data_IF_149376123441
#
_entry.id   IF_149376123441
#
_cell.length_a   1.000
_cell.length_b   1.000
_cell.length_c   1.000
_cell.angle_alpha   90.00
_cell.angle_beta   90.00
_cell.angle_gamma   90.00
#
_symmetry.space_group_name_H-M   'P 1'
#
loop_
_entity.id
_entity.type
_entity.pdbx_description
1 polymer ?
#
# COMPACT_ATOMS: atom_id res chain seq x y z
N UNK A 1 -9.92 4.75 -13.21
CA UNK A 1 -8.65 5.02 -13.52
C UNK A 1 -8.12 5.72 -14.01
N UNK A 2 -7.10 6.81 -14.11
CA UNK A 2 -6.23 7.99 -14.46
C UNK A 2 -4.55 7.88 -14.73
N UNK A 3 -3.88 8.15 -15.77
CA UNK A 3 -2.70 7.80 -16.11
C UNK A 3 -2.35 9.49 -16.54
N UNK A 4 -1.08 9.64 -15.67
CA UNK A 4 -0.42 10.96 -15.37
C UNK A 4 0.90 11.08 -15.91
N UNK A 5 1.57 11.27 -16.45
CA UNK A 5 2.91 11.65 -16.59
C UNK A 5 3.98 12.00 -15.00
N UNK A 6 5.35 11.58 -15.26
CA UNK A 6 5.98 11.82 -13.61
C UNK A 6 5.98 13.27 -13.70
N UNK A 7 6.03 14.24 -14.97
CA UNK A 7 6.30 15.34 -15.23
C UNK A 7 5.00 16.05 -14.37
N UNK A 8 3.88 15.44 -14.55
CA UNK A 8 2.55 16.12 -14.25
C UNK A 8 2.73 15.87 -12.86
N UNK A 9 2.84 14.92 -11.93
CA UNK A 9 2.98 14.67 -10.43
C UNK A 9 4.11 15.89 -9.80
N UNK A 10 4.93 15.92 -10.24
CA UNK A 10 6.05 16.90 -9.96
C UNK A 10 5.72 18.10 -10.03
N UNK A 11 5.34 18.66 -10.77
CA UNK A 11 4.66 20.03 -11.02
C UNK A 11 3.12 20.31 -10.35
N UNK A 12 2.50 19.13 -9.81
CA UNK A 12 1.35 19.43 -9.16
C UNK A 12 0.51 18.64 -8.95
N UNK A 13 1.73 18.21 -7.76
CA UNK A 13 1.39 17.66 -6.42
C UNK A 13 0.22 17.17 -5.82
N UNK A 14 -0.47 18.56 -5.26
CA UNK A 14 -1.55 18.62 -4.78
C UNK A 14 -3.09 18.52 -5.56
N UNK A 15 -2.86 18.93 -6.82
CA UNK A 15 -3.66 18.68 -7.82
C UNK A 15 -4.01 17.30 -7.93
N UNK A 16 -3.22 16.62 -8.30
CA UNK A 16 -2.95 15.07 -7.84
C UNK A 16 -3.56 14.48 -7.12
N UNK A 17 -3.11 14.46 -5.74
CA UNK A 17 -3.42 14.11 -4.61
C UNK A 17 -4.83 14.58 -4.51
N UNK A 18 -5.88 15.06 -4.71
CA UNK A 18 -6.91 15.55 -4.73
C UNK A 18 -7.69 15.19 -5.90
N UNK A 19 -6.99 14.59 -7.08
CA UNK A 19 -7.96 13.53 -7.77
C UNK A 19 -7.84 12.40 -7.21
N UNK A 20 -7.46 11.32 -6.48
CA UNK A 20 -7.03 10.42 -5.96
C UNK A 20 -8.00 10.38 -4.89
N UNK A 21 -9.19 11.67 -4.06
CA UNK A 21 -10.11 11.25 -3.13
C UNK A 21 -11.33 11.41 -4.48
N UNK A 22 -11.24 11.50 -5.29
CA UNK A 22 -12.36 11.89 -6.60
C UNK A 22 -12.39 10.59 -7.68
N UNK A 23 -11.23 9.95 -7.61
CA UNK A 23 -11.12 9.03 -9.18
C UNK A 23 -10.74 7.93 -8.43
N UNK A 24 -10.43 7.84 -7.71
CA UNK A 24 -8.90 6.36 -6.93
C UNK A 24 -7.77 5.99 -7.41
N UNK A 25 -7.91 5.57 -8.16
CA UNK A 25 -6.41 5.32 -8.64
C UNK A 25 -5.75 5.50 -9.84
N UNK A 26 -4.37 6.46 -9.39
CA UNK A 26 -3.66 6.96 -10.66
C UNK A 26 -2.67 6.19 -10.98
N UNK A 27 -2.12 5.80 -12.29
CA UNK A 27 -0.87 5.41 -12.79
C UNK A 27 -0.11 6.81 -13.43
N UNK A 28 1.17 6.30 -12.57
CA UNK A 28 2.01 7.13 -13.32
C UNK A 28 2.95 6.65 -14.34
N UNK A 29 3.02 7.15 -14.95
CA UNK A 29 3.93 7.06 -16.47
C UNK A 29 5.10 8.16 -16.57
N UNK A 30 6.33 6.99 -16.90
CA UNK A 30 7.24 7.84 -17.35
C UNK A 30 7.85 7.07 -18.48
N UNK A 31 7.97 8.46 -19.89
CA UNK A 31 8.44 7.56 -21.39
C UNK A 31 7.61 7.22 -21.68
N UNK A 32 5.82 7.39 -21.15
CA UNK A 32 4.87 6.81 -22.01
C UNK A 32 4.62 4.91 -21.15
N UNK A 33 5.56 4.63 -20.26
CA UNK A 33 5.79 3.77 -19.67
C UNK A 33 5.04 3.74 -18.11
N UNK A 34 4.07 2.89 -17.62
CA UNK A 34 4.08 2.54 -16.60
C UNK A 34 5.26 2.60 -15.02
N UNK A 35 5.13 3.24 -14.59
CA UNK A 35 6.25 3.12 -13.21
C UNK A 35 6.26 3.04 -11.74
N UNK A 36 4.59 3.72 -11.91
CA UNK A 36 3.98 3.66 -10.41
C UNK A 36 2.44 3.63 -10.30
N UNK A 37 1.67 3.48 -9.09
CA UNK A 37 0.35 4.06 -9.08
C UNK A 37 0.41 4.61 -7.62
N UNK A 38 -0.37 5.65 -7.83
CA UNK A 38 -0.75 6.69 -6.19
C UNK A 38 -2.31 5.61 -6.51
N UNK A 39 -2.58 5.11 -4.90
CA UNK A 39 -3.78 5.10 -4.72
C UNK A 39 -4.53 5.85 -3.28
N UNK A 40 -5.53 6.28 -3.29
CA UNK A 40 -6.07 6.48 -1.62
C UNK A 40 -6.09 5.21 -0.98
N UNK A 41 -5.21 5.55 0.63
CA UNK A 41 -5.14 4.48 1.47
C UNK A 41 -5.86 4.99 2.59
N UNK A 42 -6.66 4.14 3.23
CA UNK A 42 -7.07 3.71 4.44
C UNK A 42 -5.98 3.21 5.52
N UNK A 43 -6.30 4.09 7.02
CA UNK A 43 -5.84 2.70 7.79
C UNK A 43 -6.66 1.46 8.12
N UNK A 44 -7.33 0.89 7.50
CA UNK A 44 -7.84 -0.57 7.44
C UNK A 44 -6.85 -0.85 6.27
N UNK A 45 -6.80 -0.46 4.58
CA UNK A 45 -5.82 -0.70 3.93
C UNK A 45 -4.18 -1.02 4.40
N UNK A 46 -4.21 0.33 5.32
CA UNK A 46 -2.55 -0.24 5.76
C UNK A 46 -2.25 -1.41 6.22
N UNK A 47 -3.33 -1.48 7.50
CA UNK A 47 -3.67 -2.96 8.43
C UNK A 47 -3.55 -3.84 7.73
N UNK A 48 -4.12 -4.08 6.90
CA UNK A 48 -4.79 -5.54 6.12
C UNK A 48 -3.13 -5.97 5.30
N UNK A 49 -2.62 -4.52 4.58
CA UNK A 49 -1.54 -4.91 3.98
C UNK A 49 -0.35 -5.70 4.90
N UNK A 50 -0.39 -4.91 6.14
CA UNK A 50 0.93 -5.55 7.24
C UNK A 50 0.34 -6.79 7.78
N UNK A 51 -0.95 -6.71 8.05
CA UNK A 51 -1.65 -8.27 8.63
C UNK A 51 -1.41 -9.74 7.68
N UNK A 52 -1.72 -9.23 6.01
CA UNK A 52 -1.54 -10.12 5.64
C UNK A 52 -0.18 -10.48 4.76
N UNK A 53 0.68 -9.69 5.41
CA UNK A 53 2.11 -10.09 4.78
C UNK A 53 2.90 -11.25 5.02
N UNK A 54 3.46 -11.98 4.29
CA UNK A 54 3.96 -13.20 4.83
C UNK A 54 5.33 -12.99 6.01
N UNK A 55 5.85 -11.94 6.30
CA UNK A 55 6.34 -12.08 6.69
C UNK A 55 6.02 -12.03 8.24
N UNK A 56 4.95 -10.86 8.74
CA UNK A 56 3.74 -10.70 9.56
C UNK A 56 3.68 -12.06 10.15
N UNK A 57 2.66 -12.90 9.05
CA UNK A 57 2.10 -14.18 9.56
C UNK A 57 3.32 -15.42 9.87
N UNK A 58 4.20 -15.13 9.03
CA UNK A 58 5.20 -16.07 9.74
C UNK A 58 5.78 -15.79 11.33
N UNK A 59 5.89 -14.45 11.57
CA UNK A 59 6.46 -13.99 12.91
C UNK A 59 4.99 -14.46 13.94
N UNK A 60 4.25 -14.30 13.71
CA UNK A 60 2.64 -14.43 13.90
C UNK A 60 2.50 -16.06 14.66
N UNK A 61 2.71 -16.95 13.70
CA UNK A 61 3.08 -18.39 14.01
C UNK A 61 3.73 -18.39 15.10
N UNK A 62 4.75 -18.02 14.70
CA UNK A 62 5.96 -18.43 16.16
C UNK A 62 5.65 -17.97 17.08
N UNK A 63 5.15 -16.63 17.17
CA UNK A 63 5.31 -16.37 18.52
C UNK A 63 3.87 -17.45 19.57
N UNK A 64 2.60 -17.97 18.14
CA UNK A 64 1.90 -18.43 18.97
C UNK A 64 2.36 -20.15 19.33
N UNK A 65 3.08 -20.34 18.64
CA UNK A 65 3.77 -22.30 18.96
C UNK A 65 4.65 -21.38 20.22
N UNK A 66 5.28 -20.74 21.05
CA UNK A 66 5.91 -20.32 21.92
C UNK A 66 5.11 -19.68 22.93
N UNK A 67 4.10 -19.62 22.54
CA UNK A 67 2.98 -18.95 23.87
C UNK A 67 2.08 -20.73 24.38
N UNK A 68 2.13 -21.57 23.04
CA UNK A 68 1.58 -22.38 23.32
C UNK A 68 2.63 -23.51 24.54
N UNK A 69 3.85 -23.63 24.21
CA UNK A 69 4.78 -24.58 24.80
C UNK A 69 4.71 -23.97 26.27
N UNK A 70 4.72 -22.72 26.72
CA UNK A 70 4.80 -22.05 27.86
C UNK A 70 3.87 -22.03 28.32
N UNK A 71 2.36 -22.27 28.09
CA UNK A 71 1.22 -23.17 28.37
C UNK A 71 0.99 -24.70 29.06
N UNK A 72 2.24 -24.97 28.49
CA UNK A 72 2.21 -26.77 28.68
C UNK A 72 3.22 -27.20 29.87
N UNK A 73 3.95 -25.83 29.92
CA UNK A 73 4.92 -25.94 31.10
C UNK A 73 4.89 -25.69 32.47
#
# INVERSE_FOLDING_TARGET
MEFLTIQDLKLNTAKVVNRLTKRGWVIILNHGKPKAALMPLTEADIEDMILKSPSFLKSLRAAQLKYRKKLRS
#
